data_IF_094391519083
#
_entry.id   IF_094391519083
#
_cell.length_a   1.000
_cell.length_b   1.000
_cell.length_c   1.000
_cell.angle_alpha   90.00
_cell.angle_beta   90.00
_cell.angle_gamma   90.00
#
_symmetry.space_group_name_H-M   'P 1'
#
loop_
_entity.id
_entity.type
_entity.pdbx_description
1 polymer ?
#
# COMPACT_ATOMS: atom_id res chain seq x y z
N UNK A 1 -11.59 22.50 9.82
CA UNK A 1 -10.61 21.79 9.87
C UNK A 1 -9.61 21.85 11.12
N UNK A 2 -9.32 21.31 11.99
CA UNK A 2 -8.60 21.66 13.00
C UNK A 2 -7.19 21.43 12.72
N UNK A 3 -6.55 22.54 13.26
CA UNK A 3 -4.95 22.76 12.85
C UNK A 3 -4.30 21.34 13.11
N UNK A 4 -2.98 21.21 12.91
CA UNK A 4 -2.27 20.15 13.75
C UNK A 4 -2.43 20.33 14.97
N UNK A 5 -1.61 21.39 15.53
CA UNK A 5 -1.95 21.49 17.42
C UNK A 5 -2.70 21.98 17.43
N UNK A 6 -4.15 21.92 17.14
CA UNK A 6 -5.48 21.47 17.79
C UNK A 6 -6.09 20.03 18.12
N UNK A 7 -5.32 19.56 17.16
CA UNK A 7 -5.42 18.10 16.55
C UNK A 7 -4.07 17.07 17.96
N UNK A 8 -2.96 17.93 18.48
CA UNK A 8 -2.57 17.44 19.20
C UNK A 8 -3.02 17.84 20.80
N UNK A 9 -3.47 18.32 21.00
CA UNK A 9 -4.22 19.04 21.97
C UNK A 9 -5.48 18.52 22.20
N UNK A 10 -6.40 17.50 21.62
CA UNK A 10 -6.73 16.79 21.87
C UNK A 10 -7.28 15.23 21.93
N UNK A 11 -5.89 14.47 21.07
CA UNK A 11 -5.62 13.39 20.90
C UNK A 11 -5.13 12.90 22.42
N UNK A 12 -5.33 12.02 22.85
CA UNK A 12 -5.39 10.75 24.22
C UNK A 12 -4.11 10.76 24.04
N UNK A 13 -3.13 11.15 25.28
CA UNK A 13 -2.12 10.71 25.95
C UNK A 13 -1.28 9.19 25.76
N UNK A 14 -2.37 8.48 25.57
CA UNK A 14 -2.02 7.06 25.26
C UNK A 14 -2.05 6.47 24.14
N UNK A 15 -2.09 7.66 22.98
CA UNK A 15 -1.45 7.59 21.08
C UNK A 15 -0.38 8.16 21.36
N UNK A 16 0.27 9.55 22.02
CA UNK A 16 1.39 10.15 21.32
C UNK A 16 2.68 8.68 22.71
N UNK A 17 2.02 8.53 23.31
CA UNK A 17 2.98 7.16 24.31
C UNK A 17 3.39 6.13 23.04
N UNK A 18 2.56 5.91 22.17
CA UNK A 18 2.42 4.80 21.25
C UNK A 18 3.29 5.48 20.12
N UNK A 19 3.54 6.83 19.73
CA UNK A 19 3.55 7.30 18.27
C UNK A 19 2.78 7.25 17.59
N UNK A 20 1.39 7.27 17.94
CA UNK A 20 0.48 7.06 17.12
C UNK A 20 -0.27 8.23 16.65
N UNK A 21 0.19 8.89 15.61
CA UNK A 21 -0.52 10.50 15.20
C UNK A 21 -1.61 10.07 13.90
N UNK A 22 -1.42 9.25 12.98
CA UNK A 22 -2.17 8.63 12.04
C UNK A 22 -2.90 7.48 11.89
N UNK A 23 -3.31 7.17 10.74
CA UNK A 23 -3.56 5.76 10.17
C UNK A 23 -3.68 5.89 9.04
N UNK A 24 -3.31 4.94 8.68
CA UNK A 24 -2.98 5.04 6.59
C UNK A 24 -4.57 3.85 6.46
N UNK A 25 -4.99 3.57 4.97
CA UNK A 25 -5.57 2.91 4.07
C UNK A 25 -4.99 1.09 4.48
N UNK A 26 -3.67 1.30 4.33
CA UNK A 26 -2.20 0.22 4.58
C UNK A 26 -2.85 -0.87 6.19
N UNK A 27 -2.19 0.64 6.80
CA UNK A 27 -2.44 0.06 8.18
C UNK A 27 -4.37 -0.40 8.65
N UNK A 28 -5.15 0.28 8.04
CA UNK A 28 -6.42 -0.08 8.28
C UNK A 28 -6.98 -1.37 8.04
N UNK A 29 -6.10 -2.13 7.14
CA UNK A 29 -6.27 -3.29 6.31
C UNK A 29 -5.52 -4.27 6.94
N UNK A 30 -4.78 -3.89 7.54
CA UNK A 30 -4.02 -5.57 8.62
C UNK A 30 -4.78 -5.88 9.86
N UNK A 31 -4.47 -7.12 9.87
CA UNK A 31 -4.78 -7.42 11.34
C UNK A 31 -4.29 -6.71 12.80
N UNK A 32 -4.91 -6.75 13.20
CA UNK A 32 -4.77 -5.43 14.56
C UNK A 32 -3.70 -5.72 15.13
N UNK A 33 -3.28 -7.45 15.44
CA UNK A 33 -1.69 -7.56 15.66
C UNK A 33 -0.92 -7.39 14.98
N UNK A 34 -0.68 -7.51 13.75
CA UNK A 34 0.33 -7.12 12.62
C UNK A 34 0.48 -5.25 12.58
N UNK A 35 -0.44 -4.35 12.87
CA UNK A 35 -0.58 -3.40 12.87
C UNK A 35 0.42 -3.26 14.43
N UNK A 36 -0.46 -3.74 15.26
CA UNK A 36 0.21 -2.68 16.79
C UNK A 36 1.56 -3.62 17.05
N UNK A 37 2.03 -4.50 16.11
CA UNK A 37 3.57 -4.77 16.39
C UNK A 37 4.59 -3.78 15.58
N UNK A 38 4.02 -3.82 14.38
CA UNK A 38 4.62 -2.59 12.93
C UNK A 38 4.49 -1.37 13.17
N UNK A 39 3.61 -0.74 14.12
CA UNK A 39 3.33 0.59 14.51
C UNK A 39 3.42 1.08 15.49
N UNK A 40 2.94 0.21 16.56
CA UNK A 40 3.34 0.69 17.99
C UNK A 40 4.13 0.00 18.61
N UNK A 41 5.21 -0.79 18.65
CA UNK A 41 6.19 -1.58 19.25
C UNK A 41 7.48 -1.14 18.34
N UNK A 42 7.20 -1.37 16.74
CA UNK A 42 8.78 -0.74 16.01
C UNK A 42 8.80 1.17 15.84
N UNK A 43 9.82 1.43 16.11
CA UNK A 43 10.22 2.83 16.04
C UNK A 43 10.05 2.60 14.64
N UNK A 44 10.15 4.31 14.06
CA UNK A 44 10.19 4.70 12.61
C UNK A 44 11.59 3.39 11.50
N UNK A 45 12.62 4.14 12.67
CA UNK A 45 13.86 3.72 11.95
C UNK A 45 13.63 2.21 11.90
N UNK A 46 13.26 1.42 12.98
CA UNK A 46 13.16 0.14 12.91
C UNK A 46 12.09 -0.62 11.45
N UNK A 47 10.91 0.29 11.44
CA UNK A 47 9.99 -0.20 10.17
C UNK A 47 10.49 -0.29 8.39
N UNK A 48 11.41 1.23 8.54
CA UNK A 48 12.40 1.59 7.70
C UNK A 48 13.03 0.16 7.20
N UNK A 49 13.67 -0.80 8.06
CA UNK A 49 14.31 -1.88 7.70
C UNK A 49 13.91 -3.29 7.95
N UNK A 50 12.46 -3.16 7.29
CA UNK A 50 11.53 -4.07 7.23
C UNK A 50 11.58 -4.64 5.99
N UNK A 51 11.64 -5.58 5.72
CA UNK A 51 12.28 -6.09 3.99
C UNK A 51 10.92 -6.02 3.13
N UNK A 52 11.12 -5.13 2.04
CA UNK A 52 10.25 -5.55 0.97
C UNK A 52 10.83 -6.42 0.25
N UNK A 53 10.06 -7.16 -0.25
CA UNK A 53 10.24 -8.27 -1.35
C UNK A 53 9.75 -7.41 -2.85
N UNK A 54 10.42 -8.13 -3.73
CA UNK A 54 10.62 -8.27 -5.19
C UNK A 54 9.50 -7.78 -5.85
N UNK A 55 8.01 -8.17 -5.04
CA UNK A 55 6.81 -7.65 -6.06
C UNK A 55 6.47 -6.63 -5.37
N UNK A 56 6.89 -5.91 -4.43
CA UNK A 56 6.82 -4.85 -3.72
C UNK A 56 7.32 -3.76 -4.56
N UNK A 57 8.39 -4.04 -4.37
CA UNK A 57 9.81 -3.40 -4.78
C UNK A 57 9.43 -3.07 -6.50
N UNK A 58 8.74 -3.82 -7.70
CA UNK A 58 8.47 -3.86 -8.74
C UNK A 58 7.16 -3.35 -9.01
N UNK A 59 6.40 -3.06 -7.59
CA UNK A 59 4.81 -2.77 -8.28
C UNK A 59 4.90 -0.86 -8.01
N UNK A 60 6.17 -0.65 -6.91
CA UNK A 60 6.53 0.69 -6.61
C UNK A 60 6.88 1.44 -8.10
N UNK A 61 7.94 1.18 -8.41
CA UNK A 61 9.05 1.08 -9.34
C UNK A 61 8.05 1.10 -10.55
N UNK A 62 7.42 0.48 -10.93
CA UNK A 62 6.26 0.71 -12.70
C UNK A 62 5.26 1.97 -11.80
N UNK A 63 4.75 1.86 -11.12
CA UNK A 63 4.26 3.29 -10.42
C UNK A 63 4.61 4.18 -10.92
N UNK A 64 6.26 4.30 -10.41
CA UNK A 64 6.52 5.72 -9.84
C UNK A 64 7.33 6.19 -11.42
N UNK A 65 7.29 5.31 -12.48
CA UNK A 65 7.69 5.72 -13.90
C UNK A 65 6.70 6.07 -14.41
N UNK A 66 5.43 5.30 -14.23
CA UNK A 66 4.07 5.74 -15.24
C UNK A 66 3.65 7.51 -14.16
N UNK A 67 3.88 7.08 -13.32
CA UNK A 67 3.60 9.12 -12.60
C UNK A 67 5.26 9.63 -13.17
N UNK A 68 6.05 9.50 -13.60
CA UNK A 68 6.97 10.38 -14.35
C UNK A 68 6.38 10.53 -15.86
N UNK A 69 5.90 9.43 -16.63
CA UNK A 69 5.17 9.62 -17.74
C UNK A 69 4.14 10.24 -17.90
N UNK A 70 3.56 10.41 -17.01
CA UNK A 70 1.28 10.79 -16.81
C UNK A 70 1.56 12.17 -16.60
N UNK A 71 2.37 12.52 -14.88
CA UNK A 71 1.65 13.07 -14.06
C UNK A 71 2.58 14.73 -14.68
N UNK A 72 1.59 15.71 -14.42
CA UNK A 72 2.29 17.28 -14.69
C UNK A 72 3.27 17.51 -13.31
N UNK A 73 2.65 16.73 -12.04
CA UNK A 73 3.54 17.69 -10.83
C UNK A 73 3.45 16.25 -9.91
N UNK A 74 4.52 15.95 -9.05
CA UNK A 74 4.73 15.14 -7.97
C UNK A 74 4.80 15.62 -6.72
N UNK A 75 4.22 14.96 -6.11
CA UNK A 75 4.63 15.36 -4.31
C UNK A 75 5.69 14.64 -4.35
N UNK A 76 6.89 15.46 -3.68
CA UNK A 76 8.21 14.56 -2.92
C UNK A 76 7.43 14.16 -1.41
N UNK A 77 8.18 12.72 -1.32
CA UNK A 77 7.85 11.93 -0.03
C UNK A 77 8.34 12.61 0.92
N UNK A 78 9.39 13.45 0.72
CA UNK A 78 10.84 14.20 1.53
C UNK A 78 10.05 14.85 2.48
N UNK A 79 9.95 16.21 1.30
CA UNK A 79 10.04 17.40 1.54
C UNK A 79 8.41 17.80 1.59
N UNK A 80 7.44 17.61 0.95
CA UNK A 80 5.93 17.11 1.13
C UNK A 80 5.77 18.91 0.03
N UNK A 81 6.71 18.78 -1.20
CA UNK A 81 6.94 20.01 -1.88
C UNK A 81 6.39 19.24 -3.22
N UNK A 82 5.63 19.70 -4.45
CA UNK A 82 4.63 20.11 -5.59
C UNK A 82 6.02 20.11 -6.20
N UNK A 83 6.63 18.90 -6.85
CA UNK A 83 7.67 19.49 -8.25
C UNK A 83 7.31 19.30 -9.53
N UNK A 84 7.26 20.10 -10.22
CA UNK A 84 6.75 20.37 -11.84
C UNK A 84 7.64 19.52 -12.51
N UNK A 85 6.49 18.56 -13.41
CA UNK A 85 7.26 17.29 -13.70
C UNK A 85 7.38 17.59 -15.54
N UNK A 86 7.50 19.05 -16.27
CA UNK A 86 6.90 19.48 -17.22
C UNK A 86 7.84 18.55 -18.46
N UNK A 87 8.47 18.00 -18.04
CA UNK A 87 9.59 16.95 -18.93
C UNK A 87 9.47 15.61 -18.83
N UNK A 88 8.04 15.45 -19.17
CA UNK A 88 7.46 14.04 -18.71
C UNK A 88 8.63 12.86 -19.85
N UNK A 89 8.48 11.85 -19.06
CA UNK A 89 9.58 11.02 -19.15
C UNK A 89 9.22 10.28 -20.26
N UNK A 90 9.36 9.88 -21.49
CA UNK A 90 8.90 9.43 -22.74
C UNK A 90 8.73 7.20 -22.30
N UNK A 91 7.76 6.78 -22.81
CA UNK A 91 7.61 5.24 -22.34
C UNK A 91 9.31 4.37 -22.77
N UNK A 92 10.30 4.90 -23.50
CA UNK A 92 11.36 4.04 -23.81
C UNK A 92 12.43 4.77 -22.56
N UNK A 93 12.55 5.77 -22.45
CA UNK A 93 13.16 6.40 -21.45
C UNK A 93 12.82 5.55 -20.12
N UNK A 94 12.17 5.70 -19.75
CA UNK A 94 10.80 4.69 -18.35
C UNK A 94 11.39 3.59 -18.29
N UNK A 95 11.16 2.65 -19.78
CA UNK A 95 11.80 1.58 -19.79
C UNK A 95 13.15 1.02 -19.35
N UNK A 96 14.13 1.82 -19.93
CA UNK A 96 15.72 1.75 -19.31
C UNK A 96 15.88 2.16 -18.32
N UNK A 97 15.31 2.86 -17.07
CA UNK A 97 14.99 3.28 -16.24
C UNK A 97 14.76 1.94 -15.25
N UNK A 98 13.83 0.95 -15.50
CA UNK A 98 12.93 0.10 -15.52
C UNK A 98 14.83 -0.95 -14.73
N UNK A 99 14.93 -1.35 -16.67
CA UNK A 99 16.24 -2.36 -16.57
C UNK A 99 17.52 -1.77 -15.26
N UNK A 100 17.69 -0.58 -14.98
CA UNK A 100 18.38 -0.19 -14.38
C UNK A 100 17.98 -0.10 -13.10
N UNK A 101 17.27 -0.01 -12.16
CA UNK A 101 16.11 0.03 -11.34
C UNK A 101 16.49 -1.62 -10.97
N UNK A 102 15.81 -2.54 -11.50
CA UNK A 102 15.84 -3.87 -11.41
C UNK A 102 17.56 -4.14 -11.39
N UNK A 103 18.27 -4.32 -12.05
CA UNK A 103 19.53 -4.34 -11.49
C UNK A 103 20.12 -4.13 -10.27
N UNK A 104 19.58 -2.74 -9.62
CA UNK A 104 19.95 -2.58 -7.93
C UNK A 104 19.03 -3.47 -7.34
N UNK A 105 18.74 -4.44 -7.45
CA UNK A 105 17.82 -4.54 -6.66
C UNK A 105 18.41 -5.87 -5.89
N UNK A 106 18.29 -5.92 -4.33
CA UNK A 106 18.96 -6.43 -3.61
C UNK A 106 18.05 -7.64 -3.33
N UNK A 107 17.81 -8.78 -3.26
CA UNK A 107 17.33 -9.67 -2.53
C UNK A 107 17.54 -10.09 -1.35
N UNK A 108 16.70 -10.28 -0.33
CA UNK A 108 16.55 -10.56 1.47
C UNK A 108 16.98 -11.64 1.46
N UNK A 109 16.47 -12.98 0.46
CA UNK A 109 16.46 -14.17 1.21
C UNK A 109 15.82 -15.18 -0.40
N UNK A 110 16.16 -16.28 -0.25
CA UNK A 110 16.47 -17.57 -1.33
C UNK A 110 15.18 -17.17 -2.16
N UNK A 111 14.28 -17.21 -1.33
CA UNK A 111 12.70 -17.16 -2.02
C UNK A 111 12.47 -16.16 -2.71
N UNK A 112 13.64 -14.90 -2.40
CA UNK A 112 12.67 -13.58 -2.85
C UNK A 112 14.02 -13.68 -4.15
N UNK A 113 15.10 -14.09 -4.35
CA UNK A 113 15.84 -14.04 -5.12
C UNK A 113 15.52 -14.98 -6.60
N UNK A 114 14.72 -16.44 -5.61
CA UNK A 114 14.09 -17.09 -6.75
C UNK A 114 13.29 -16.75 -7.78
N UNK A 115 12.32 -15.80 -6.86
CA UNK A 115 11.00 -14.74 -7.41
C UNK A 115 11.58 -14.17 -8.44
N UNK A 116 12.87 -13.06 -8.11
CA UNK A 116 12.89 -12.13 -8.67
C UNK A 116 14.03 -12.41 -10.42
N UNK A 117 14.41 -13.70 -9.76
CA UNK A 117 15.04 -14.15 -11.38
C UNK A 117 14.05 -14.57 -12.48
N UNK A 118 12.53 -15.09 -11.22
CA UNK A 118 11.13 -15.74 -12.47
C UNK A 118 11.04 -14.37 -12.99
N UNK A 119 10.77 -13.40 -12.41
CA UNK A 119 10.07 -12.25 -13.45
C UNK A 119 11.25 -11.00 -13.62
N UNK A 120 12.05 -10.57 -13.43
CA UNK A 120 12.90 -10.29 -14.23
C UNK A 120 12.47 -9.76 -15.72
N UNK A 121 12.43 -10.95 -16.76
CA UNK A 121 12.15 -10.69 -18.12
C UNK A 121 11.00 -10.70 -18.63
N UNK A 122 9.82 -10.48 -17.19
CA UNK A 122 8.39 -9.87 -17.59
C UNK A 122 8.07 -8.34 -17.18
N UNK A 123 8.74 -7.99 -16.56
CA UNK A 123 8.83 -6.81 -16.01
C UNK A 123 8.46 -5.29 -16.74
N UNK A 124 9.11 -5.53 -18.34
CA UNK A 124 8.80 -4.25 -19.54
C UNK A 124 7.77 -4.77 -19.76
N UNK A 125 6.91 -6.02 -19.82
CA UNK A 125 5.32 -6.21 -20.13
C UNK A 125 4.71 -5.97 -19.35
N UNK A 126 4.99 -5.82 -17.93
CA UNK A 126 4.17 -5.20 -17.19
C UNK A 126 4.11 -3.74 -17.01
N UNK A 127 5.29 -3.36 -17.32
CA UNK A 127 5.22 -1.96 -17.20
C UNK A 127 4.70 -1.53 -18.63
N UNK A 128 4.59 -2.08 -19.65
CA UNK A 128 3.92 -1.35 -20.66
C UNK A 128 2.39 -1.90 -20.54
N UNK A 129 1.93 -2.65 -20.03
CA UNK A 129 0.58 -2.91 -19.22
C UNK A 129 -0.03 -1.27 -18.77
N UNK A 130 0.58 -1.32 -17.53
CA UNK A 130 0.23 -0.66 -16.75
C UNK A 130 0.36 0.75 -17.76
N UNK A 131 1.36 1.50 -18.29
CA UNK A 131 1.38 2.23 -19.19
C UNK A 131 0.15 2.74 -20.22
N UNK A 132 -0.06 1.63 -20.71
CA UNK A 132 -1.83 1.52 -21.69
C UNK A 132 -2.62 1.57 -21.23
N UNK A 133 -2.89 1.43 -19.60
CA UNK A 133 -3.67 1.25 -18.78
C UNK A 133 -3.67 2.74 -18.51
N UNK A 134 -2.53 3.72 -18.20
CA UNK A 134 -3.23 4.76 -17.66
C UNK A 134 -3.20 5.65 -18.96
N UNK A 135 -2.70 5.31 -20.23
CA UNK A 135 -3.18 6.00 -21.39
C UNK A 135 -4.37 5.93 -21.69
N UNK A 136 -5.25 5.07 -21.36
CA UNK A 136 -6.52 4.62 -21.67
C UNK A 136 -7.56 5.57 -20.53
N UNK A 137 -7.50 6.07 -19.66
CA UNK A 137 -8.11 6.77 -18.83
C UNK A 137 -8.31 8.32 -18.83
N UNK A 138 -7.29 8.49 -20.19
CA UNK A 138 -7.18 10.69 -20.83
C UNK A 138 -7.35 11.41 -19.66
N UNK A 139 -6.51 11.32 -18.74
CA UNK A 139 -6.73 11.72 -17.43
C UNK A 139 -6.53 13.77 -18.11
N UNK A 140 -6.87 14.29 -17.39
CA UNK A 140 -7.20 15.89 -18.00
C UNK A 140 -5.69 16.31 -16.62
N UNK A 141 -5.16 17.32 -17.85
CA UNK A 141 -4.07 18.35 -17.22
C UNK A 141 -4.75 19.09 -16.18
N UNK A 142 -4.05 19.84 -14.95
CA UNK A 142 -2.50 19.21 -14.15
C UNK A 142 -3.62 17.56 -13.74
N UNK A 143 -2.53 16.65 -14.25
CA UNK A 143 -2.06 15.90 -13.36
C UNK A 143 -1.18 15.46 -11.79
N UNK A 144 -1.52 15.29 -11.07
CA UNK A 144 -0.98 15.37 -9.96
C UNK A 144 -0.57 13.76 -9.38
N UNK A 145 1.06 13.27 -9.06
CA UNK A 145 0.96 12.53 -8.42
C UNK A 145 1.14 12.11 -6.78
N UNK A 146 0.77 11.46 -6.24
CA UNK A 146 1.47 11.18 -4.70
C UNK A 146 0.79 12.59 -4.04
N UNK A 147 -0.81 12.58 -4.67
CA UNK A 147 -1.02 13.84 -3.79
C UNK A 147 -1.34 13.47 -2.27
N UNK A 148 -1.40 13.96 -0.99
CA UNK A 148 -1.22 13.41 0.78
C UNK A 148 -3.01 14.07 0.20
N UNK A 149 -3.73 13.52 1.02
CA UNK A 149 -5.04 13.12 1.36
C UNK A 149 -5.22 12.58 2.46
N UNK A 150 -6.20 13.60 3.57
CA UNK A 150 -6.57 13.34 4.62
C UNK A 150 -7.82 13.42 5.11
N UNK A 151 -8.14 12.38 5.93
CA UNK A 151 -9.69 12.51 6.46
C UNK A 151 -9.84 12.45 7.93
N UNK A 152 -10.54 13.03 8.76
CA UNK A 152 -10.66 12.48 10.14
C UNK A 152 -11.28 11.58 10.94
N UNK A 153 -11.06 10.93 11.27
CA UNK A 153 -11.76 10.21 12.34
C UNK A 153 -11.87 10.54 13.91
N UNK A 154 -11.65 9.73 14.60
CA UNK A 154 -12.67 9.84 15.98
C UNK A 154 -11.33 10.85 16.82
N UNK A 155 -9.94 10.28 16.81
CA UNK A 155 -9.08 10.42 17.72
C UNK A 155 -8.00 10.90 17.01
N UNK A 156 -7.45 10.19 15.80
CA UNK A 156 -6.57 11.19 14.71
C UNK A 156 -7.01 10.90 13.47
N UNK A 157 -6.97 11.48 12.38
CA UNK A 157 -6.94 11.49 10.77
C UNK A 157 -6.43 9.76 10.39
N UNK A 158 -6.68 9.97 9.41
CA UNK A 158 -6.96 8.88 8.13
C UNK A 158 -6.13 9.34 7.44
N UNK A 159 -4.72 9.23 6.46
CA UNK A 159 -3.50 10.00 5.57
C UNK A 159 -2.97 8.82 4.40
N UNK A 160 -3.03 9.46 3.34
CA UNK A 160 -3.44 8.09 2.38
C UNK A 160 -3.05 9.11 0.99
N UNK A 161 -2.08 8.35 0.09
CA UNK A 161 -2.06 9.00 -1.15
C UNK A 161 -2.57 8.29 -2.53
N UNK A 162 -2.68 9.34 -3.33
CA UNK A 162 -3.25 8.53 -4.69
C UNK A 162 -2.22 8.16 -5.40
N UNK A 163 -2.36 7.27 -6.24
CA UNK A 163 -1.04 6.63 -7.57
C UNK A 163 -0.95 8.38 -8.68
N UNK A 164 -2.43 8.73 -9.22
CA UNK A 164 -2.49 9.78 -10.00
C UNK A 164 -3.97 10.21 -9.99
N UNK A 165 -4.22 11.57 -9.77
CA UNK A 165 -5.11 12.41 -9.87
C UNK A 165 -5.21 13.66 -10.63
N UNK A 166 -6.07 13.69 -10.93
CA UNK A 166 -6.60 15.16 -11.96
C UNK A 166 -7.47 16.01 -11.29
N UNK A 167 -8.42 16.58 -11.66
CA UNK A 167 -9.54 17.35 -11.33
C UNK A 167 -10.78 16.61 -11.17
N UNK A 168 -10.71 15.89 -11.62
CA UNK A 168 -12.23 15.03 -11.46
C UNK A 168 -12.21 13.41 -11.14
N UNK A 169 -11.23 13.14 -11.38
CA UNK A 169 -10.67 11.53 -10.88
C UNK A 169 -9.78 10.96 -9.88
N UNK A 170 -9.67 9.90 -10.07
CA UNK A 170 -7.95 9.46 -9.46
C UNK A 170 -8.00 8.03 -9.86
N UNK A 171 -6.88 7.72 -9.70
CA UNK A 171 -6.26 6.42 -10.12
C UNK A 171 -5.74 5.92 -8.59
N UNK A 172 -5.75 4.83 -8.64
CA UNK A 172 -4.90 3.87 -7.82
C UNK A 172 -4.20 2.40 -8.45
N UNK A 173 -3.13 2.48 -8.67
CA UNK A 173 -2.73 1.12 -9.16
C UNK A 173 -1.94 0.40 -8.68
N UNK A 174 -2.31 -1.21 -9.04
CA UNK A 174 -1.66 -2.23 -8.46
C UNK A 174 -1.60 -2.93 -9.49
N UNK A 175 -0.45 -3.44 -9.71
CA UNK A 175 0.63 -4.41 -10.07
C UNK A 175 0.31 -5.98 -9.74
N UNK A 176 0.15 -7.11 -10.44
CA UNK A 176 -0.32 -8.33 -10.38
C UNK A 176 1.02 -9.00 -10.81
N UNK A 177 2.35 -9.09 -10.06
CA UNK A 177 3.44 -10.09 -10.20
C UNK A 177 3.16 -11.48 -10.41
N UNK A 178 3.75 -12.14 -11.40
CA UNK A 178 3.88 -13.72 -11.58
C UNK A 178 3.74 -14.62 -10.29
N UNK A 179 3.90 -15.51 -10.11
CA UNK A 179 4.16 -16.62 -9.29
C UNK A 179 4.95 -17.57 -9.62
N UNK A 180 5.88 -17.83 -8.86
CA UNK A 180 6.36 -19.44 -8.56
C UNK A 180 5.29 -20.72 -8.83
N UNK A 181 5.46 -21.66 -9.64
CA UNK A 181 5.23 -22.68 -9.00
C UNK A 181 5.79 -23.59 -8.39
N UNK A 182 5.16 -24.77 -7.71
CA UNK A 182 5.66 -25.91 -6.73
C UNK A 182 7.12 -26.55 -7.51
N UNK A 183 8.47 -26.91 -6.81
CA UNK A 183 9.28 -26.94 -7.80
C UNK A 183 8.77 -28.36 -8.64
N UNK A 184 9.53 -28.67 -9.35
CA UNK A 184 9.18 -29.78 -10.42
C UNK A 184 10.43 -31.15 -9.85
N UNK A 185 9.96 -32.14 -10.13
CA UNK A 185 10.83 -33.54 -9.82
C UNK A 185 12.61 -32.95 -9.62
N UNK A 186 12.92 -32.11 -10.71
CA UNK A 186 14.08 -31.15 -11.07
C UNK A 186 14.84 -30.56 -10.23
N UNK A 187 13.85 -29.99 -9.47
CA UNK A 187 14.18 -28.91 -8.74
C UNK A 187 13.82 -27.49 -9.36
N UNK A 188 13.86 -27.24 -10.42
CA UNK A 188 13.11 -26.13 -11.44
C UNK A 188 11.53 -25.89 -10.93
N UNK A 189 11.57 -24.51 -11.24
CA UNK A 189 10.05 -23.57 -10.98
C UNK A 189 9.70 -22.97 -12.36
N UNK A 190 8.36 -23.18 -12.45
CA UNK A 190 8.12 -22.23 -13.59
C UNK A 190 7.25 -21.77 -13.16
N UNK A 191 7.35 -20.12 -14.10
CA UNK A 191 6.26 -19.14 -13.91
C UNK A 191 5.32 -19.46 -14.31
N UNK A 192 3.91 -18.44 -13.62
CA UNK A 192 2.88 -18.65 -14.09
C UNK A 192 2.37 -17.46 -13.44
N UNK A 193 1.09 -16.60 -14.97
CA UNK A 193 0.94 -15.42 -14.75
C UNK A 193 -0.10 -15.37 -13.42
N UNK A 194 0.17 -14.43 -12.21
CA UNK A 194 -1.37 -13.90 -12.04
C UNK A 194 -1.99 -13.34 -11.96
N UNK A 195 -3.27 -13.71 -12.15
CA UNK A 195 -4.48 -13.37 -12.84
C UNK A 195 -5.10 -12.20 -12.36
N UNK A 196 -6.14 -11.18 -13.10
CA UNK A 196 -6.06 -10.27 -12.47
C UNK A 196 -7.60 -10.33 -12.07
N UNK A 197 -8.10 -9.64 -11.13
CA UNK A 197 -9.39 -9.18 -10.35
C UNK A 197 -10.63 -9.67 -11.73
N UNK A 198 -11.68 -10.51 -11.59
CA UNK A 198 -12.58 -10.91 -12.52
C UNK A 198 -13.59 -9.99 -12.70
N UNK A 199 -14.55 -9.95 -11.58
CA UNK A 199 -15.68 -8.96 -11.41
C UNK A 199 -15.54 -7.51 -10.54
N UNK A 200 -14.79 -8.20 -9.52
CA UNK A 200 -14.79 -7.10 -8.73
C UNK A 200 -13.15 -7.04 -8.04
N UNK A 201 -12.70 -5.81 -7.79
CA UNK A 201 -11.17 -5.04 -7.31
C UNK A 201 -10.95 -6.12 -5.84
N UNK A 202 -10.04 -6.41 -5.37
CA UNK A 202 -9.42 -6.62 -3.81
C UNK A 202 -9.85 -5.70 -3.19
N UNK A 203 -10.66 -6.28 -2.13
CA UNK A 203 -11.71 -6.00 -1.52
C UNK A 203 -10.56 -4.99 -0.41
N UNK A 204 -9.27 -4.96 -0.21
CA UNK A 204 -8.20 -3.63 0.62
C UNK A 204 -8.05 -2.80 -0.03
N UNK A 205 -8.12 -2.92 -1.95
CA UNK A 205 -7.87 -1.54 -2.51
C UNK A 205 -9.07 -0.90 -2.74
N UNK A 206 -10.57 -1.71 -3.05
CA UNK A 206 -11.34 -1.10 -2.87
C UNK A 206 -11.80 -0.53 -1.60
N UNK A 207 -11.61 -0.76 -0.95
CA UNK A 207 -11.42 -0.24 0.64
C UNK A 207 -10.69 1.63 0.33
N UNK A 208 -9.30 1.16 0.30
CA UNK A 208 -8.25 1.93 0.20
C UNK A 208 -9.28 3.01 -0.79
N UNK A 209 -9.38 2.77 -2.14
CA UNK A 209 -9.95 3.71 -2.76
C UNK A 209 -11.27 4.57 -2.57
N UNK A 210 -12.48 3.72 -1.41
CA UNK A 210 -13.42 4.25 -1.09
C UNK A 210 -12.86 5.34 -0.13
N UNK A 211 -11.64 5.21 0.56
CA UNK A 211 -11.10 6.16 1.66
C UNK A 211 -10.82 7.86 0.63
N UNK A 212 -9.84 7.50 0.06
CA UNK A 212 -9.55 8.33 -1.29
C UNK A 212 -10.91 9.33 -2.11
N UNK A 213 -11.79 8.41 -2.53
CA UNK A 213 -13.16 8.82 -3.04
C UNK A 213 -13.87 10.13 -2.22
N UNK A 214 -14.19 10.03 -0.81
CA UNK A 214 -14.41 10.40 0.40
C UNK A 214 -13.70 11.38 0.51
N UNK A 215 -12.14 11.72 0.90
CA UNK A 215 -11.68 12.49 1.33
C UNK A 215 -11.16 13.82 0.29
N UNK A 216 -11.41 12.91 -1.16
CA UNK A 216 -11.06 13.92 -2.76
C UNK A 216 -12.08 14.67 -2.96
N UNK A 217 -13.62 14.01 -2.83
CA UNK A 217 -14.64 13.88 -3.79
C UNK A 217 -14.46 13.76 -5.25
N UNK A 218 -13.63 13.10 -5.69
CA UNK A 218 -13.32 12.63 -7.19
C UNK A 218 -14.05 11.00 -7.44
N UNK A 219 -14.10 11.06 -9.00
CA UNK A 219 -14.07 9.87 -9.26
C UNK A 219 -13.58 8.70 -9.35
N UNK A 220 -13.36 7.48 -8.55
CA UNK A 220 -12.20 6.26 -7.98
C UNK A 220 -11.90 5.62 -9.90
N UNK A 221 -11.03 5.46 -9.90
CA UNK A 221 -10.61 4.17 -10.74
C UNK A 221 -9.52 3.17 -10.22
N UNK A 222 -9.34 1.60 -10.62
CA UNK A 222 -8.79 1.03 -9.85
C UNK A 222 -7.92 0.27 -11.42
N UNK A 223 -6.66 0.62 -11.60
CA UNK A 223 -5.90 0.21 -12.74
C UNK A 223 -5.29 -1.39 -11.93
N UNK A 224 -5.33 -2.57 -12.67
CA UNK A 224 -4.95 -4.05 -12.50
C UNK A 224 -3.96 -4.00 -13.72
N UNK A 225 -2.64 -4.28 -13.54
CA UNK A 225 -1.81 -4.64 -14.67
C UNK A 225 -0.98 -6.04 -13.86
N UNK A 226 -0.73 -7.21 -15.11
CA UNK A 226 -0.14 -7.88 -15.13
C UNK A 226 0.89 -8.18 -16.92
N UNK A 227 1.81 -9.37 -16.89
CA UNK A 227 2.86 -9.01 -18.03
C UNK A 227 1.87 -9.63 -19.15
N UNK A 228 0.61 -9.40 -19.23
CA UNK A 228 -0.16 -10.16 -20.05
C UNK A 228 -1.25 -8.85 -20.77
N UNK A 229 -1.66 -8.62 -19.51
CA UNK A 229 -2.95 -7.73 -20.11
C UNK A 229 -3.06 -6.35 -18.62
N UNK A 230 -4.05 -5.40 -19.03
CA UNK A 230 -4.14 -4.15 -17.85
C UNK A 230 -6.06 -4.70 -17.67
N UNK A 231 -6.70 -4.37 -16.35
CA UNK A 231 -8.03 -4.27 -16.07
C UNK A 231 -8.33 -2.69 -15.47
N UNK A 232 -9.36 -1.82 -15.91
CA UNK A 232 -9.77 -0.87 -14.70
C UNK A 232 -10.94 -1.15 -14.24
N UNK A 233 -11.46 -1.05 -13.27
CA UNK A 233 -12.66 -0.95 -12.82
C UNK A 233 -12.32 0.34 -12.12
N UNK A 234 -14.32 0.82 -11.99
CA UNK A 234 -14.56 2.00 -12.05
C UNK A 234 -16.37 1.56 -11.12
N UNK A 235 -17.29 2.47 -11.33
CA UNK A 235 -18.43 2.75 -10.77
C UNK A 235 -19.55 1.93 -12.14
N UNK A 236 -18.99 1.58 -13.26
CA UNK A 236 -19.47 1.32 -14.50
C UNK A 236 -19.96 -0.24 -14.18
N UNK A 237 -19.04 -0.87 -14.24
CA UNK A 237 -18.43 -2.18 -14.13
C UNK A 237 -18.05 -2.98 -13.08
N UNK A 238 -18.03 -1.98 -11.68
CA UNK A 238 -18.12 -2.86 -10.39
C UNK A 238 -19.07 -2.62 -9.18
N UNK A 239 -19.52 -3.29 -8.32
CA UNK A 239 -19.92 -2.89 -6.99
C UNK A 239 -19.89 -2.34 -6.22
N UNK A 240 -18.37 -2.66 -5.41
CA UNK A 240 -17.61 -2.41 -4.85
C UNK A 240 -17.12 -0.69 -5.09
N UNK A 241 -17.31 -0.43 -6.03
CA UNK A 241 -17.25 1.30 -6.75
C UNK A 241 -17.92 2.23 -6.75
N UNK A 242 -19.78 1.45 -6.91
CA UNK A 242 -20.17 2.65 -6.65
C UNK A 242 -20.78 2.84 -5.47
N UNK A 243 -21.44 4.49 -5.46
CA UNK A 243 -21.55 4.76 -4.26
C UNK A 243 -21.97 4.02 -2.82
N UNK A 244 -22.66 3.37 -3.12
CA UNK A 244 -23.31 2.66 -2.12
C UNK A 244 -21.92 1.20 -1.44
N UNK A 245 -21.26 1.11 -2.68
CA UNK A 245 -20.09 0.24 -2.03
C UNK A 245 -19.00 0.68 -1.95
N UNK A 246 -18.57 1.61 -1.50
CA UNK A 246 -17.91 3.08 -1.14
C UNK A 246 -18.48 2.95 -0.01
N UNK A 247 -19.57 3.79 0.15
CA UNK A 247 -20.13 3.88 1.63
C UNK A 247 -20.12 3.08 2.74
N UNK A 248 -20.02 1.61 2.28
CA UNK A 248 -20.10 0.33 3.41
C UNK A 248 -18.08 0.43 2.97
N UNK A 249 -17.74 0.15 2.28
CA UNK A 249 -15.65 -0.02 2.81
C UNK A 249 -15.59 1.14 4.19
N UNK A 250 -15.94 2.40 3.66
CA UNK A 250 -15.43 3.62 4.73
C UNK A 250 -15.90 3.20 6.32
N UNK A 251 -17.22 3.22 6.39
CA UNK A 251 -17.77 2.34 7.44
C UNK A 251 -17.08 1.41 8.10
N UNK A 252 -16.00 0.18 7.24
CA UNK A 252 -15.71 -0.66 7.26
C UNK A 252 -14.50 -0.16 8.01
N UNK A 253 -13.69 0.85 7.22
CA UNK A 253 -12.28 1.65 8.10
C UNK A 253 -12.38 2.56 9.36
N UNK A 254 -13.91 2.89 9.37
CA UNK A 254 -13.92 3.53 10.73
C UNK A 254 -14.40 2.73 11.56
N UNK A 255 -14.43 1.43 11.52
CA UNK A 255 -14.99 0.36 12.40
C UNK A 255 -13.20 -0.07 13.24
N UNK A 256 -12.73 -0.02 11.91
CA UNK A 256 -11.09 -0.82 11.98
C UNK A 256 -10.46 0.04 12.95
N UNK A 257 -10.63 1.31 12.62
CA UNK A 257 -9.66 2.46 13.73
C UNK A 257 -10.31 2.64 14.84
N UNK A 258 -11.95 2.34 14.97
CA UNK A 258 -12.46 2.39 15.91
C UNK A 258 -12.03 1.83 17.02
N UNK A 259 -11.35 0.16 16.62
CA UNK A 259 -11.17 -0.76 17.34
C UNK A 259 -9.98 -0.35 17.80
N UNK A 260 -8.93 0.31 16.89
CA UNK A 260 -7.46 0.42 16.86
C UNK A 260 -7.45 1.19 18.35
N UNK A 261 -8.05 2.23 18.60
CA UNK A 261 -8.51 3.44 19.07
C UNK A 261 -8.45 2.39 21.01
N UNK A 262 -9.80 1.43 20.62
CA UNK A 262 -10.11 1.05 22.07
C UNK A 262 -8.95 0.13 22.78
N UNK A 263 -8.26 -0.60 21.63
CA UNK A 263 -7.46 -1.00 22.14
C UNK A 263 -5.76 -0.12 22.61
N UNK A 264 -5.55 0.75 21.76
CA UNK A 264 -4.85 1.83 22.44
C UNK A 264 -5.47 2.69 23.60
N UNK A 265 -6.18 2.99 23.84
CA UNK A 265 -6.84 3.40 24.75
C UNK A 265 -7.00 2.36 25.93
N UNK A 266 -7.02 1.52 25.84
CA UNK A 266 -6.95 0.45 26.78
C UNK A 266 -5.73 -0.06 27.30
N UNK A 267 -4.77 -0.15 26.87
CA UNK A 267 -3.34 -0.70 26.71
C UNK A 267 -2.75 1.10 27.54
N UNK A 268 -3.52 2.04 27.77
CA UNK A 268 -3.07 3.17 28.28
C UNK A 268 -1.49 3.78 27.82
N UNK A 269 -1.42 3.44 26.43
CA UNK A 269 -0.22 3.52 25.68
C UNK A 269 0.96 3.14 25.73
N UNK A 270 0.72 1.56 26.67
CA UNK A 270 1.94 0.36 26.75
C UNK A 270 2.18 -0.39 25.93
N UNK A 271 3.11 -0.67 25.16
CA UNK A 271 2.97 -1.53 23.96
C UNK A 271 2.84 -2.70 24.42
N UNK A 272 3.69 -3.57 25.63
CA UNK A 272 3.21 -4.77 26.48
C UNK A 272 1.45 -4.85 26.28
N UNK A 273 1.56 -3.93 26.99
CA UNK A 273 -0.47 -4.38 27.54
C UNK A 273 -1.14 -3.84 26.33
N UNK A 274 -0.92 -3.61 25.07
CA UNK A 274 -1.24 -3.21 24.19
C UNK A 274 -1.26 -4.71 23.08
N UNK A 275 -0.35 -5.53 23.15
CA UNK A 275 0.33 -6.58 22.61
C UNK A 275 -0.30 -8.04 23.37
N UNK A 276 -0.33 -7.88 24.96
CA UNK A 276 -0.51 -9.00 25.69
C UNK A 276 -2.14 -9.93 25.08
N UNK A 277 -3.45 -8.73 24.63
CA UNK A 277 -4.55 -9.33 24.60
C UNK A 277 -4.66 -9.42 23.05
N UNK A 278 -3.82 -9.43 22.05
CA UNK A 278 -3.60 -9.81 20.63
C UNK A 278 -2.96 -11.20 20.40
N UNK A 279 -3.99 -11.81 19.84
CA UNK A 279 -3.47 -13.34 19.01
C UNK A 279 -3.08 -13.04 17.95
N UNK A 280 -1.65 -13.29 17.32
CA UNK A 280 -1.18 -13.49 15.97
C UNK A 280 -1.20 -14.42 14.80
N UNK A 281 -2.28 -14.26 13.58
CA UNK A 281 -2.21 -15.55 12.88
C UNK A 281 -0.84 -15.46 12.27
N UNK A 282 0.13 -16.64 12.99
CA UNK A 282 1.62 -16.50 12.35
C UNK A 282 1.60 -17.27 10.64
N UNK A 283 1.08 -17.85 10.41
CA UNK A 283 0.20 -18.69 9.17
C UNK A 283 0.08 -17.57 8.51
N UNK A 284 -0.67 -16.51 8.79
CA UNK A 284 -0.85 -15.44 7.61
C UNK A 284 0.17 -14.60 6.71
N UNK A 285 0.70 -15.36 5.59
CA UNK A 285 1.77 -15.18 5.38
C UNK A 285 2.25 -13.47 4.23
N UNK A 286 1.10 -12.92 4.31
CA UNK A 286 0.99 -11.76 3.73
C UNK A 286 1.41 -10.70 4.85
N UNK A 287 1.14 -11.04 5.98
CA UNK A 287 1.41 -10.25 7.08
C UNK A 287 2.61 -9.98 7.67
N UNK A 288 3.25 -11.29 8.04
CA UNK A 288 4.44 -11.32 8.54
C UNK A 288 5.73 -12.11 7.57
N UNK A 289 5.53 -11.68 6.07
CA UNK A 289 6.73 -12.02 5.27
C UNK A 289 7.23 -10.41 5.09
N UNK A 290 8.09 -10.07 6.48
CA UNK A 290 8.90 -9.50 7.13
C UNK A 290 10.32 -9.20 7.34
N UNK A 291 10.88 -10.79 6.65
CA UNK A 291 12.03 -11.20 7.11
C UNK A 291 11.91 -12.05 8.26
N UNK A 292 12.60 -13.20 8.48
CA UNK A 292 12.77 -14.11 9.00
C UNK A 292 13.36 -12.83 10.30
N UNK A 293 14.28 -12.50 10.63
CA UNK A 293 15.00 -11.68 11.75
C UNK A 293 13.37 -11.18 12.82
N UNK A 294 12.48 -10.28 11.62
CA UNK A 294 11.58 -9.46 11.84
C UNK A 294 10.66 -10.03 12.51
N UNK A 295 10.29 -11.38 11.90
CA UNK A 295 9.40 -12.59 12.30
C UNK A 295 9.18 -13.01 13.58
N UNK A 296 10.81 -13.26 13.67
CA UNK A 296 11.30 -14.16 15.29
C UNK A 296 11.15 -12.82 16.20
N UNK A 297 11.97 -11.94 15.98
CA UNK A 297 11.39 -10.71 16.98
C UNK A 297 10.05 -10.31 17.78
N UNK A 298 9.13 -10.25 16.43
CA UNK A 298 7.44 -10.18 16.56
C UNK A 298 6.99 -11.45 17.71
N UNK A 299 7.52 -12.53 17.27
CA UNK A 299 7.28 -14.06 18.11
C UNK A 299 7.74 -13.73 19.52
N UNK A 300 8.83 -12.97 19.46
CA UNK A 300 9.87 -12.80 21.29
C UNK A 300 8.72 -11.86 21.68
N UNK A 301 8.51 -10.29 20.86
CA UNK A 301 7.49 -9.05 21.87
C UNK A 301 6.57 -9.83 22.14
N UNK A 302 5.79 -10.53 20.97
CA UNK A 302 4.05 -11.11 21.63
C UNK A 302 4.35 -12.14 22.56
N UNK A 303 5.57 -13.12 22.80
CA UNK A 303 5.57 -13.98 23.95
C UNK A 303 5.92 -13.02 25.29
N UNK A 304 6.61 -12.37 25.44
CA UNK A 304 7.29 -11.66 26.70
C UNK A 304 5.83 -10.70 27.17
N UNK A 305 5.16 -9.59 26.06
CA UNK A 305 3.99 -9.12 26.74
C UNK A 305 2.92 -9.93 27.37
N UNK A 306 2.80 -11.58 26.76
CA UNK A 306 1.80 -11.92 27.26
C UNK A 306 2.15 -13.17 28.55
N UNK A 307 3.51 -13.08 28.57
CA UNK A 307 3.82 -13.50 30.01
C UNK A 307 4.27 -12.83 31.30
N UNK A 308 3.96 -11.71 30.71
CA UNK A 308 3.47 -10.29 31.99
C UNK A 308 2.07 -10.45 32.83
#
# INVERSE_FOLDING_TARGET
>A
MKTLDEILETTPQAFADLGIDHYSPTQLNCSLASWAYKYAALSSAERGKLKTNIKMYLGTTIGDLCQLCFCDEIYTYNTGELVDNKKKTSFDEANEMLAEMLNKYDSWDQKDQELYEGIRDCAADMFKQAYDGWKSLSMQSPVVAENTVKMQFDYVHCEGRTDGEDPLKFLEQKMKCPSLNRPKKDGTRSKSTTALPKDEPQLSHARQTAFYHFATGKRPFILYANEKEYKIFDSSNCMSLTKEGMEEHLQHFKRMAAMRDRAIMKSKGSVSDLLRDLDPDWDHNYEWDIGADAANHAKKVFREAQSE
#
